data_IF_303998808965
#
_entry.id   IF_303998808965
#
_cell.length_a   1.000
_cell.length_b   1.000
_cell.length_c   1.000
_cell.angle_alpha   90.00
_cell.angle_beta   90.00
_cell.angle_gamma   90.00
#
_symmetry.space_group_name_H-M   'P 1'
#
loop_
_entity.id
_entity.type
_entity.pdbx_description
1 polymer ?
#
# COMPACT_ATOMS: atom_id res chain seq x y z
N UNK A 1 -7.15 -10.96 -0.93
CA UNK A 1 -5.87 -11.44 -0.79
C UNK A 1 -5.25 -10.99 0.92
N UNK A 2 -5.32 -9.63 0.89
CA UNK A 2 -4.97 -8.99 2.58
C UNK A 2 -5.88 -9.07 3.22
N UNK A 3 -7.06 -9.27 3.36
CA UNK A 3 -8.14 -9.42 4.08
C UNK A 3 -7.93 -9.86 5.55
N UNK A 4 -6.77 -11.01 6.21
CA UNK A 4 -6.32 -11.20 7.67
C UNK A 4 -5.85 -10.22 8.06
N UNK A 5 -4.80 -9.70 7.31
CA UNK A 5 -4.22 -8.25 7.95
C UNK A 5 -5.06 -7.22 8.26
N UNK A 6 -5.84 -6.92 7.10
CA UNK A 6 -6.81 -5.85 7.69
C UNK A 6 -7.92 -6.39 9.01
N UNK A 7 -8.36 -7.58 8.55
CA UNK A 7 -8.86 -8.07 9.91
C UNK A 7 -8.18 -8.05 11.50
N UNK A 8 -6.95 -8.30 11.24
CA UNK A 8 -5.87 -8.28 12.23
C UNK A 8 -6.08 -6.60 13.05
N UNK A 9 -5.67 -5.49 11.94
CA UNK A 9 -5.86 -4.35 12.54
C UNK A 9 -7.02 -3.47 13.32
N UNK A 10 -7.85 -4.14 12.30
CA UNK A 10 -9.47 -3.64 12.76
C UNK A 10 -9.57 -4.61 14.15
N UNK A 11 -8.83 -5.42 14.76
CA UNK A 11 -9.24 -6.23 16.14
C UNK A 11 -7.51 -5.72 17.24
N UNK A 12 -7.31 -4.40 16.34
CA UNK A 12 -6.21 -4.03 17.24
C UNK A 12 -4.85 -4.82 17.45
N UNK A 13 -4.52 -5.71 16.48
CA UNK A 13 -3.29 -6.51 16.47
C UNK A 13 -2.73 -6.53 15.32
N UNK A 14 -1.36 -6.85 15.33
CA UNK A 14 -0.54 -6.43 14.24
C UNK A 14 -0.67 -8.43 13.65
N UNK A 15 -0.75 -8.24 11.96
CA UNK A 15 -0.49 -9.70 10.99
C UNK A 15 0.93 -10.63 11.50
N UNK A 16 0.74 -11.14 11.47
CA UNK A 16 1.99 -12.54 11.50
C UNK A 16 2.85 -12.12 10.68
N UNK A 17 4.26 -11.68 10.80
CA UNK A 17 5.13 -11.32 9.80
C UNK A 17 5.47 -11.86 8.58
N UNK A 18 5.94 -13.17 8.90
CA UNK A 18 6.25 -14.62 8.17
C UNK A 18 5.13 -14.82 6.61
N UNK A 19 3.74 -14.87 7.04
CA UNK A 19 2.66 -15.07 6.24
C UNK A 19 2.40 -14.01 5.43
N UNK A 20 2.56 -12.31 5.97
CA UNK A 20 2.46 -11.24 5.36
C UNK A 20 3.58 -11.05 4.14
N UNK A 21 4.49 -11.13 4.67
CA UNK A 21 6.08 -11.15 3.65
C UNK A 21 6.12 -11.98 2.67
N UNK A 22 5.29 -13.24 2.57
CA UNK A 22 5.48 -14.02 1.68
C UNK A 22 3.82 -13.46 0.55
N UNK A 23 2.65 -12.81 1.29
CA UNK A 23 1.55 -12.44 0.39
C UNK A 23 2.31 -11.24 -0.08
N UNK A 24 2.62 -10.43 0.43
CA UNK A 24 3.34 -8.78 -0.37
C UNK A 24 4.22 -9.56 -1.69
N UNK A 25 5.12 -10.13 -0.92
CA UNK A 25 6.26 -10.82 -2.10
C UNK A 25 5.53 -11.06 -3.66
N UNK A 26 4.25 -12.78 -3.50
CA UNK A 26 3.76 -12.71 -4.24
C UNK A 26 2.49 -11.67 -4.98
N UNK A 27 1.95 -10.72 -3.90
CA UNK A 27 0.73 -9.95 -4.39
C UNK A 27 1.91 -8.79 -5.69
N UNK A 28 2.78 -8.31 -5.05
CA UNK A 28 3.97 -7.16 -5.97
C UNK A 28 3.96 -8.28 -7.07
N UNK A 29 4.91 -8.94 -7.74
CA UNK A 29 4.88 -9.67 -8.89
C UNK A 29 3.77 -10.31 -9.56
N UNK A 30 2.52 -10.45 -9.09
CA UNK A 30 0.64 -10.10 -9.60
C UNK A 30 0.56 -8.84 -10.32
N UNK A 31 0.94 -7.81 -9.49
CA UNK A 31 0.72 -6.33 -9.70
C UNK A 31 1.77 -5.75 -11.05
N UNK A 32 2.66 -6.11 -10.49
CA UNK A 32 3.74 -5.87 -12.02
C UNK A 32 3.29 -6.19 -13.12
N UNK A 33 2.95 -7.33 -13.32
CA UNK A 33 2.45 -8.37 -14.27
C UNK A 33 1.56 -7.56 -15.15
N UNK A 34 -0.04 -7.44 -13.93
CA UNK A 34 -1.20 -6.43 -14.22
C UNK A 34 -0.82 -5.32 -14.74
N UNK A 35 -0.11 -3.93 -14.27
CA UNK A 35 0.67 -2.84 -14.82
C UNK A 35 1.29 -2.97 -15.83
N UNK A 36 1.51 -4.20 -16.71
CA UNK A 36 2.03 -4.25 -17.87
C UNK A 36 0.86 -4.52 -19.12
N UNK A 37 0.09 -4.85 -19.00
CA UNK A 37 -1.80 -4.57 -19.59
C UNK A 37 -2.23 -3.45 -19.75
N UNK A 38 -2.58 -2.98 -20.48
CA UNK A 38 -3.73 -1.95 -20.91
C UNK A 38 -4.77 -1.76 -19.66
N UNK A 39 -5.03 -0.39 -19.29
CA UNK A 39 -5.99 -0.35 -17.95
C UNK A 39 -7.34 -0.96 -18.41
N UNK A 40 -7.83 -1.21 -19.49
CA UNK A 40 -9.04 -1.70 -19.97
C UNK A 40 -9.17 -3.00 -19.47
N UNK A 41 -7.84 -3.73 -19.44
CA UNK A 41 -8.39 -5.32 -19.17
C UNK A 41 -7.51 -5.85 -17.81
N UNK A 42 -7.30 -4.84 -16.80
CA UNK A 42 -7.47 -5.16 -15.77
C UNK A 42 -8.11 -6.14 -15.07
N UNK A 43 -8.06 -7.12 -13.74
CA UNK A 43 -8.90 -7.85 -13.35
C UNK A 43 -9.49 -6.23 -12.57
N UNK A 44 -10.59 -7.08 -11.77
CA UNK A 44 -11.53 -6.10 -10.60
C UNK A 44 -11.47 -7.20 -9.62
N UNK A 45 -11.12 -8.46 -9.47
CA UNK A 45 -10.76 -9.25 -8.58
C UNK A 45 -9.73 -9.06 -7.71
N UNK A 46 -9.92 -8.68 -6.51
CA UNK A 46 -8.53 -8.61 -5.35
C UNK A 46 -8.38 -9.70 -4.95
N UNK A 47 -7.86 -10.83 -5.52
CA UNK A 47 -7.13 -11.90 -5.53
C UNK A 47 -6.75 -12.02 -6.70
N UNK A 48 -6.83 -11.73 -7.79
CA UNK A 48 -5.91 -11.43 -8.83
C UNK A 48 -4.68 -10.24 -8.92
N UNK A 49 -5.86 -9.03 -8.67
CA UNK A 49 -5.41 -7.74 -8.86
C UNK A 49 -5.57 -7.18 -7.13
N UNK A 50 -4.84 -7.32 -6.24
CA UNK A 50 -4.73 -6.52 -5.21
C UNK A 50 -4.65 -5.28 -5.40
N UNK A 51 -5.45 -4.53 -4.46
CA UNK A 51 -5.65 -3.08 -4.47
C UNK A 51 -3.95 -2.51 -4.02
N UNK A 52 -3.40 -1.26 -4.52
CA UNK A 52 -2.50 -1.13 -4.18
C UNK A 52 -2.03 -0.32 -2.97
N UNK A 53 -2.90 -0.06 -2.63
CA UNK A 53 -3.21 0.50 -1.15
C UNK A 53 -2.59 -0.33 0.03
N UNK A 54 -3.44 -1.80 -0.56
CA UNK A 54 -2.90 -2.84 0.53
C UNK A 54 -1.55 -3.45 0.70
N UNK A 55 -0.66 -2.98 -0.51
CA UNK A 55 0.60 -2.98 -0.60
C UNK A 55 1.53 -2.41 0.47
N UNK A 56 1.29 -1.42 0.05
CA UNK A 56 1.85 0.00 0.62
C UNK A 56 1.24 -0.13 2.36
N UNK A 57 0.42 -0.81 3.10
CA UNK A 57 0.17 -1.12 4.00
C UNK A 57 0.96 -2.48 4.79
N UNK A 58 0.94 -3.07 4.13
CA UNK A 58 1.81 -3.97 3.99
C UNK A 58 3.15 -4.12 4.37
N UNK A 59 3.66 -3.06 3.10
CA UNK A 59 4.84 -2.59 3.65
C UNK A 59 5.26 -1.83 4.82
N UNK A 60 4.48 -1.20 5.20
CA UNK A 60 4.41 -0.12 6.16
C UNK A 60 4.61 -1.03 7.73
N UNK A 61 3.74 -2.11 7.62
CA UNK A 61 3.58 -3.21 8.94
C UNK A 61 5.23 -4.28 8.52
N UNK A 62 5.55 -4.64 7.84
CA UNK A 62 6.86 -5.27 7.79
C UNK A 62 7.88 -4.55 7.61
N UNK A 63 7.62 -2.83 7.99
CA UNK A 63 9.03 -2.35 7.91
C UNK A 63 9.77 -2.45 6.59
N UNK A 64 9.23 -2.61 5.84
CA UNK A 64 10.03 -3.09 4.42
C UNK A 64 10.15 -1.88 3.20
N UNK A 65 11.16 -1.09 3.50
CA UNK A 65 11.44 -0.04 2.83
C UNK A 65 11.27 0.16 1.34
N UNK A 66 12.11 -1.53 0.67
CA UNK A 66 12.37 -1.89 -0.78
C UNK A 66 10.50 -1.52 -1.20
N UNK A 67 9.97 -2.33 -0.93
CA UNK A 67 8.96 -2.79 -0.94
C UNK A 67 7.37 -1.35 -0.90
N UNK A 68 7.86 -0.92 0.40
CA UNK A 68 7.02 0.46 0.82
C UNK A 68 7.27 1.27 -0.68
N UNK A 69 8.56 2.08 -1.08
CA UNK A 69 8.39 2.84 -2.51
C UNK A 69 7.99 1.96 -3.83
N UNK A 70 7.99 0.66 -3.73
CA UNK A 70 7.44 0.19 -4.97
C UNK A 70 5.84 0.24 -5.37
N UNK A 71 5.64 -0.20 -3.51
CA UNK A 71 3.96 -0.11 -3.81
C UNK A 71 3.24 1.36 -3.46
N UNK A 72 4.23 2.17 -3.32
CA UNK A 72 3.88 3.84 -3.42
C UNK A 72 3.65 4.11 -4.91
N UNK A 73 5.14 3.48 -5.91
CA UNK A 73 5.07 4.00 -7.04
C UNK A 73 3.36 2.86 -8.14
N UNK A 74 3.64 1.86 -7.81
CA UNK A 74 2.52 1.03 -8.03
C UNK A 74 1.05 1.71 -7.76
N UNK A 75 1.00 2.50 -6.42
CA UNK A 75 -0.08 3.07 -6.18
C UNK A 75 -0.26 4.41 -7.11
N UNK A 76 0.66 4.83 -6.83
CA UNK A 76 0.33 6.45 -8.09
C UNK A 76 -0.01 5.81 -9.26
N UNK A 77 0.97 5.07 -9.99
CA UNK A 77 0.13 4.40 -11.27
C UNK A 77 -0.70 3.95 -11.74
N UNK A 78 -1.83 3.04 -10.37
CA UNK A 78 -2.56 2.30 -10.01
C UNK A 78 -3.85 3.91 -10.28
N UNK A 79 -3.58 4.74 -9.33
CA UNK A 79 -4.70 5.95 -9.19
C UNK A 79 -4.76 7.10 -10.61
N UNK A 80 -3.50 6.47 -11.81
CA UNK A 80 -3.27 7.35 -13.07
C UNK A 80 -4.15 6.97 -14.08
N UNK A 81 -3.99 5.36 -13.91
CA UNK A 81 -4.42 5.00 -15.10
C UNK A 81 -6.52 4.43 -14.90
N UNK A 82 -6.75 4.25 -13.43
CA UNK A 82 -8.00 4.66 -13.38
C UNK A 82 -8.36 6.07 -13.37
N UNK A 83 -9.81 5.76 -14.07
CA UNK A 83 -10.46 6.99 -14.73
C UNK A 83 -10.56 8.47 -13.70
N UNK A 84 -10.33 8.59 -12.48
CA UNK A 84 -10.27 9.67 -11.72
C UNK A 84 -9.01 10.64 -11.93
N UNK A 85 -7.96 9.97 -12.54
CA UNK A 85 -6.60 10.87 -12.85
C UNK A 85 -6.33 11.20 -14.55
N UNK A 86 -7.05 11.19 -15.40
CA UNK A 86 -6.74 11.47 -16.77
C UNK A 86 -6.74 13.31 -16.92
N UNK A 87 -6.92 13.75 -15.29
CA UNK A 87 -6.75 15.76 -15.63
C UNK A 87 -5.31 15.65 -14.50
N UNK A 88 -4.77 14.80 -13.78
CA UNK A 88 -2.95 15.32 -12.81
C UNK A 88 -2.34 15.64 -14.24
N UNK A 89 -1.90 16.71 -13.92
CA UNK A 89 -0.81 16.92 -14.70
C UNK A 89 0.58 16.17 -14.66
N UNK A 90 0.76 16.30 -13.13
CA UNK A 90 1.95 15.42 -13.34
C UNK A 90 2.24 14.52 -11.96
N UNK A 91 1.84 13.28 -12.53
CA UNK A 91 2.16 11.60 -11.27
C UNK A 91 3.30 11.93 -10.20
N UNK A 92 4.32 12.61 -10.29
CA UNK A 92 5.23 12.63 -9.96
C UNK A 92 4.83 13.79 -8.71
N UNK A 93 4.24 14.98 -8.83
CA UNK A 93 3.92 15.56 -8.29
C UNK A 93 3.43 15.71 -6.93
N UNK A 94 2.13 14.82 -7.48
CA UNK A 94 1.35 13.71 -6.28
C UNK A 94 1.26 13.08 -5.44
N UNK A 95 2.75 12.34 -5.40
CA UNK A 95 3.03 10.55 -4.81
C UNK A 95 3.15 11.47 -3.71
N UNK A 96 3.30 11.88 -2.79
CA UNK A 96 3.60 12.19 -1.49
C UNK A 96 1.91 12.42 -1.04
N UNK A 97 1.23 13.14 -1.57
CA UNK A 97 0.03 13.36 -1.09
C UNK A 97 -0.81 12.01 -1.22
N UNK A 98 -0.67 11.32 -2.40
CA UNK A 98 -1.74 10.51 -2.34
C UNK A 98 -1.05 9.23 -1.36
N UNK A 99 0.56 9.24 -1.21
CA UNK A 99 0.90 7.91 -0.21
C UNK A 99 0.97 8.53 1.36
N UNK A 100 0.15 9.09 1.22
CA UNK A 100 -0.43 10.35 2.81
C UNK A 100 -1.37 9.90 2.79
N UNK A 101 -2.49 9.97 1.84
CA UNK A 101 -3.83 9.73 2.09
C UNK A 101 -4.27 8.48 2.10
N UNK A 102 -3.65 7.68 1.73
CA UNK A 102 -3.57 5.91 2.05
C UNK A 102 -3.00 5.71 3.38
N UNK A 103 -1.93 6.35 3.82
CA UNK A 103 -1.81 6.06 5.59
C UNK A 103 -2.64 6.23 6.48
N UNK A 104 -2.98 7.66 5.82
CA UNK A 104 -4.26 8.12 6.68
C UNK A 104 -5.51 6.79 6.97
N UNK A 105 -5.92 6.38 6.13
CA UNK A 105 -7.18 5.53 6.02
C UNK A 105 -6.30 4.24 6.90
N UNK A 106 -4.78 4.04 6.61
CA UNK A 106 -4.31 3.20 7.05
C UNK A 106 -4.13 3.13 8.83
N UNK A 107 -4.17 4.50 9.18
CA UNK A 107 -4.29 4.98 10.70
C UNK A 107 -5.49 4.81 11.76
N UNK A 108 -6.54 5.40 10.46
CA UNK A 108 -8.06 5.35 10.98
C UNK A 108 -8.46 3.95 11.05
N UNK A 109 -8.14 2.89 10.17
CA UNK A 109 -8.79 1.85 10.62
C UNK A 109 -8.31 0.79 11.96
N UNK A 110 -7.52 1.31 12.43
CA UNK A 110 -6.92 0.97 14.04
C UNK A 110 -7.99 1.90 14.96
N UNK A 111 -8.03 0.66 16.33
CA UNK A 111 -8.92 2.22 17.47
C UNK A 111 -7.85 1.98 18.49
N UNK A 112 -6.99 1.00 18.62
CA UNK A 112 -6.32 1.29 20.20
C UNK A 112 -4.74 2.18 19.35
N UNK A 113 -4.96 3.48 20.08
CA UNK A 113 -3.71 4.45 20.73
C UNK A 113 -2.59 4.36 20.79
N UNK A 114 -2.13 2.92 21.28
CA UNK A 114 -0.63 2.29 21.32
C UNK A 114 -0.51 2.28 20.07
N UNK A 115 -1.23 1.13 19.28
CA UNK A 115 -0.61 0.36 18.09
C UNK A 115 -0.96 1.69 16.73
N UNK A 116 -1.75 2.90 16.89
CA UNK A 116 -1.65 3.68 16.39
C UNK A 116 0.16 4.57 16.40
N UNK A 117 0.42 5.05 17.23
CA UNK A 117 1.96 5.47 17.57
C UNK A 117 2.36 4.55 16.89
N UNK A 118 2.85 3.17 17.65
CA UNK A 118 3.56 2.12 16.71
C UNK A 118 3.74 2.63 15.25
N UNK A 119 2.18 2.54 14.56
CA UNK A 119 2.14 2.09 13.18
C UNK A 119 2.72 3.85 12.58
N UNK A 120 2.34 5.23 13.62
CA UNK A 120 3.03 6.43 13.17
C UNK A 120 4.86 6.38 13.67
N UNK A 121 5.05 5.30 13.99
CA UNK A 121 7.13 5.50 14.39
C UNK A 121 7.52 5.13 13.28
N UNK A 122 6.66 3.77 12.94
CA UNK A 122 7.03 3.19 11.49
C UNK A 122 6.98 3.67 10.17
N UNK A 123 5.54 4.37 10.05
CA UNK A 123 5.46 5.15 8.93
C UNK A 123 6.64 6.20 9.05
N UNK A 124 6.81 7.40 10.15
CA UNK A 124 8.16 8.07 10.30
C UNK A 124 9.10 7.88 9.74
N UNK A 125 9.96 6.56 10.41
CA UNK A 125 10.84 5.77 9.75
C UNK A 125 11.21 5.53 8.72
N UNK A 126 10.16 5.17 7.70
CA UNK A 126 10.22 4.85 6.53
C UNK A 126 10.21 6.23 5.67
N UNK A 127 9.84 7.19 5.89
CA UNK A 127 10.02 8.57 5.24
C UNK A 127 11.40 9.20 5.35
N UNK A 128 11.48 9.19 6.81
CA UNK A 128 13.57 9.89 6.81
C UNK A 128 13.66 8.89 5.75
N UNK A 129 14.18 7.42 5.97
CA UNK A 129 15.29 7.07 5.36
C UNK A 129 15.22 7.38 3.53
N UNK A 130 13.91 7.67 2.83
CA UNK A 130 13.49 8.10 1.37
C UNK A 130 14.03 9.38 1.01
N UNK A 131 14.47 10.22 1.75
CA UNK A 131 15.05 11.77 1.12
C UNK A 131 16.43 11.65 1.41
N UNK A 132 17.16 10.31 1.15
CA UNK A 132 18.38 10.49 1.17
C UNK A 132 19.02 10.33 0.29
#
# INVERSE_FOLDING_TARGET
MFSDMIHALRQNQLPEEPPLKARLRAAIVKKMAILRQPYLFWPQDTKINPPARHLLWAAVLLQDKENFELAGDILVTEILESAAARHLSDPVAHRPQLISEQLDELISIVSDGKLKTQLLEQISFLHQVTHH
#
